data_IF_590074169682
#
_entry.id   IF_590074169682
#
_cell.length_a   1.000
_cell.length_b   1.000
_cell.length_c   1.000
_cell.angle_alpha   90.00
_cell.angle_beta   90.00
_cell.angle_gamma   90.00
#
_symmetry.space_group_name_H-M   'P 1'
#
loop_
_entity.id
_entity.type
_entity.pdbx_description
1 polymer ?
2 non-polymer ?
3 non-polymer ?
4 non-polymer ?
5 water ?
#
# COMPACT_ATOMS: atom_id res chain seq x y z
N UNK A 1 -20.02 -20.69 8.74
CA UNK A 1 -19.00 -20.73 7.64
C UNK A 1 -17.81 -21.59 8.06
N UNK A 2 -17.15 -22.24 7.09
CA UNK A 2 -15.98 -23.15 7.31
C UNK A 2 -14.91 -22.41 8.14
N UNK A 3 -14.28 -23.12 9.08
CA UNK A 3 -13.09 -22.67 9.84
C UNK A 3 -11.84 -23.33 9.23
N UNK A 4 -11.14 -22.61 8.36
CA UNK A 4 -9.91 -23.07 7.65
C UNK A 4 -8.70 -22.97 8.58
N UNK A 5 -8.70 -22.05 9.55
CA UNK A 5 -7.62 -21.92 10.58
C UNK A 5 -7.92 -22.86 11.75
N UNK A 6 -6.91 -23.61 12.21
CA UNK A 6 -7.06 -24.55 13.35
C UNK A 6 -7.02 -23.77 14.67
N UNK A 7 -6.43 -22.57 14.69
CA UNK A 7 -6.54 -21.62 15.83
C UNK A 7 -6.29 -20.20 15.32
N UNK A 8 -6.82 -19.21 16.04
CA UNK A 8 -6.79 -17.78 15.62
C UNK A 8 -5.51 -17.14 16.15
N UNK A 9 -4.37 -17.58 15.62
CA UNK A 9 -3.01 -17.12 16.00
C UNK A 9 -2.15 -17.06 14.74
N UNK A 10 -1.01 -16.39 14.83
CA UNK A 10 0.00 -16.39 13.74
C UNK A 10 0.41 -17.83 13.43
N UNK A 11 0.52 -18.67 14.46
CA UNK A 11 0.87 -20.10 14.32
C UNK A 11 -0.20 -20.83 13.47
N UNK A 12 -1.47 -20.56 13.74
CA UNK A 12 -2.60 -21.11 12.96
C UNK A 12 -2.53 -20.68 11.51
N UNK A 13 -2.22 -19.40 11.26
CA UNK A 13 -2.09 -18.85 9.88
C UNK A 13 -0.93 -19.54 9.17
N UNK A 14 0.21 -19.70 9.84
CA UNK A 14 1.41 -20.35 9.24
C UNK A 14 1.07 -21.79 8.83
N UNK A 15 0.40 -22.55 9.69
CA UNK A 15 0.03 -23.96 9.38
C UNK A 15 -0.91 -23.97 8.16
N UNK A 16 -1.87 -23.06 8.11
CA UNK A 16 -2.79 -22.91 6.94
C UNK A 16 -1.96 -22.62 5.68
N UNK A 17 -1.00 -21.69 5.75
CA UNK A 17 -0.19 -21.28 4.58
C UNK A 17 0.64 -22.46 4.06
N UNK A 18 1.01 -23.39 4.94
CA UNK A 18 1.82 -24.60 4.60
C UNK A 18 0.93 -25.75 4.11
N UNK A 19 -0.39 -25.58 4.16
CA UNK A 19 -1.38 -26.61 3.73
C UNK A 19 -1.73 -26.41 2.25
N UNK A 20 -2.31 -27.43 1.62
CA UNK A 20 -2.67 -27.40 0.17
C UNK A 20 -3.86 -26.45 -0.07
N UNK A 21 -4.57 -26.06 1.00
CA UNK A 21 -5.77 -25.20 0.91
C UNK A 21 -5.37 -23.75 0.66
N UNK A 22 -4.13 -23.36 0.97
CA UNK A 22 -3.65 -21.95 0.83
C UNK A 22 -2.70 -21.82 -0.35
N UNK A 23 -3.21 -21.34 -1.48
CA UNK A 23 -2.47 -21.23 -2.76
C UNK A 23 -2.34 -19.76 -3.20
N UNK A 24 -3.32 -18.92 -2.88
CA UNK A 24 -3.45 -17.56 -3.47
C UNK A 24 -3.64 -16.53 -2.35
N UNK A 25 -2.61 -15.71 -2.12
CA UNK A 25 -2.59 -14.70 -1.05
C UNK A 25 -2.77 -13.32 -1.67
N UNK A 26 -3.70 -12.53 -1.14
CA UNK A 26 -3.80 -11.08 -1.45
C UNK A 26 -3.23 -10.31 -0.27
N UNK A 27 -2.29 -9.41 -0.53
CA UNK A 27 -1.77 -8.42 0.45
C UNK A 27 -2.51 -7.10 0.23
N UNK A 28 -2.97 -6.49 1.33
CA UNK A 28 -3.47 -5.10 1.38
C UNK A 28 -2.52 -4.34 2.30
N UNK A 29 -1.85 -3.31 1.79
CA UNK A 29 -0.78 -2.60 2.56
C UNK A 29 -1.00 -1.10 2.51
N UNK A 30 -0.59 -0.43 3.59
CA UNK A 30 -0.64 1.02 3.73
C UNK A 30 0.67 1.58 4.24
N UNK A 31 0.64 2.83 4.72
CA UNK A 31 1.83 3.62 5.07
C UNK A 31 2.66 2.92 6.16
N UNK A 32 2.03 2.08 6.99
CA UNK A 32 2.68 1.38 8.10
C UNK A 32 3.75 0.40 7.65
N UNK A 33 3.76 -0.02 6.39
CA UNK A 33 4.80 -0.95 5.86
C UNK A 33 6.02 -0.15 5.38
N UNK A 34 5.97 1.19 5.34
CA UNK A 34 7.07 2.03 4.82
C UNK A 34 7.68 2.96 5.88
N UNK A 35 7.10 3.06 7.07
CA UNK A 35 7.63 3.96 8.13
C UNK A 35 9.03 3.50 8.55
N UNK A 36 9.29 2.19 8.63
CA UNK A 36 10.62 1.67 9.03
C UNK A 36 11.66 1.93 7.93
N UNK A 37 11.23 2.26 6.70
CA UNK A 37 12.10 2.70 5.58
C UNK A 37 12.35 4.21 5.64
N UNK A 38 11.84 4.90 6.67
CA UNK A 38 12.00 6.35 6.85
C UNK A 38 11.12 7.14 5.91
N UNK A 39 10.04 6.54 5.41
CA UNK A 39 8.96 7.22 4.64
C UNK A 39 7.84 7.53 5.63
N UNK A 40 7.73 8.77 6.15
CA UNK A 40 6.65 9.10 7.07
C UNK A 40 5.29 8.99 6.36
N UNK A 41 4.26 8.63 7.13
CA UNK A 41 2.84 8.60 6.68
C UNK A 41 2.32 10.04 6.65
N UNK A 42 2.03 10.58 5.45
CA UNK A 42 1.59 12.00 5.27
C UNK A 42 0.25 12.23 5.98
N UNK A 43 -0.47 11.15 6.34
CA UNK A 43 -1.74 11.19 7.12
C UNK A 43 -1.48 11.16 8.63
N UNK A 44 -0.29 10.72 9.07
CA UNK A 44 0.06 10.64 10.51
C UNK A 44 0.22 12.04 11.09
N UNK A 45 -0.41 12.36 12.24
CA UNK A 45 -0.33 13.70 12.82
C UNK A 45 1.10 14.12 13.21
N UNK A 46 1.90 13.17 13.69
CA UNK A 46 3.27 13.38 14.23
C UNK A 46 4.25 13.73 13.11
N UNK A 47 3.92 13.32 11.89
CA UNK A 47 4.63 13.72 10.64
C UNK A 47 3.61 14.39 9.72
N UNK A 48 2.77 15.25 10.30
CA UNK A 48 1.71 16.00 9.60
C UNK A 48 2.29 17.10 8.72
N UNK A 49 1.47 17.65 7.83
CA UNK A 49 1.87 18.59 6.75
C UNK A 49 1.77 20.04 7.26
N UNK A 53 3.31 25.82 4.97
CA UNK A 53 2.48 25.89 3.74
C UNK A 53 1.47 27.04 3.82
N UNK A 54 1.53 27.88 4.85
CA UNK A 54 0.54 28.97 5.09
C UNK A 54 0.69 30.06 4.04
N UNK A 55 1.91 30.23 3.48
CA UNK A 55 2.24 31.31 2.51
C UNK A 55 1.47 31.11 1.21
N UNK A 56 0.98 29.90 0.92
CA UNK A 56 0.31 29.52 -0.35
C UNK A 56 -1.20 29.82 -0.29
N UNK A 57 -1.76 30.05 0.91
CA UNK A 57 -3.17 30.48 1.13
C UNK A 57 -4.15 29.41 0.63
N UNK A 58 -3.98 28.17 1.06
CA UNK A 58 -4.83 27.01 0.65
C UNK A 58 -6.26 27.25 1.16
N UNK A 59 -7.28 27.26 0.26
CA UNK A 59 -8.68 27.44 0.67
C UNK A 59 -9.09 26.56 1.86
N UNK A 60 -8.66 25.29 1.83
CA UNK A 60 -8.78 24.30 2.93
C UNK A 60 -7.55 23.40 2.90
N UNK A 61 -7.09 22.86 4.04
CA UNK A 61 -5.83 22.11 4.09
C UNK A 61 -5.66 21.07 2.98
N UNK A 62 -6.74 20.36 2.63
CA UNK A 62 -6.73 19.20 1.69
C UNK A 62 -6.74 19.66 0.23
N UNK A 63 -6.80 20.97 -0.04
CA UNK A 63 -6.82 21.57 -1.39
C UNK A 63 -5.51 21.27 -2.12
N UNK A 64 -4.40 21.13 -1.37
CA UNK A 64 -3.04 20.83 -1.94
C UNK A 64 -3.04 19.45 -2.62
N UNK A 65 -4.04 18.61 -2.34
CA UNK A 65 -4.18 17.26 -2.97
C UNK A 65 -5.48 17.16 -3.78
N UNK A 66 -6.12 18.28 -4.10
CA UNK A 66 -7.36 18.31 -4.93
C UNK A 66 -6.96 18.66 -6.37
N UNK A 67 -7.53 17.95 -7.35
CA UNK A 67 -7.09 17.96 -8.77
C UNK A 67 -7.34 19.35 -9.40
N UNK A 68 -8.53 19.94 -9.19
CA UNK A 68 -8.91 21.26 -9.75
C UNK A 68 -7.92 22.33 -9.26
N UNK A 69 -7.67 22.38 -7.95
CA UNK A 69 -6.72 23.35 -7.33
C UNK A 69 -5.32 23.14 -7.90
N UNK A 70 -4.86 21.88 -7.95
CA UNK A 70 -3.50 21.52 -8.46
C UNK A 70 -3.30 22.08 -9.89
N UNK A 71 -4.28 21.90 -10.77
CA UNK A 71 -4.15 22.21 -12.22
C UNK A 71 -4.01 23.73 -12.42
N UNK A 72 -4.54 24.55 -11.51
CA UNK A 72 -4.45 26.04 -11.62
C UNK A 72 -3.30 26.57 -10.74
N UNK A 73 -3.11 25.95 -9.61
CA UNK A 73 -2.02 26.33 -8.67
C UNK A 73 -1.21 25.08 -8.27
N UNK A 74 -0.28 24.59 -9.12
CA UNK A 74 0.49 23.38 -8.80
C UNK A 74 1.77 23.64 -7.97
N UNK A 75 2.17 24.91 -7.82
CA UNK A 75 3.40 25.27 -7.08
C UNK A 75 3.41 24.69 -5.66
N UNK A 76 2.34 24.89 -4.85
CA UNK A 76 2.32 24.35 -3.48
C UNK A 76 2.60 22.84 -3.45
N UNK A 77 1.87 22.07 -4.27
CA UNK A 77 2.05 20.59 -4.29
C UNK A 77 3.52 20.22 -4.57
N UNK A 78 4.13 20.87 -5.56
CA UNK A 78 5.54 20.56 -5.95
C UNK A 78 6.51 21.02 -4.85
N UNK A 79 6.16 22.06 -4.09
CA UNK A 79 7.02 22.52 -2.98
C UNK A 79 7.02 21.42 -1.92
N UNK A 80 5.83 20.89 -1.60
CA UNK A 80 5.63 19.79 -0.62
C UNK A 80 6.37 18.54 -1.12
N UNK A 81 6.28 18.25 -2.42
CA UNK A 81 6.92 17.08 -3.07
C UNK A 81 8.44 17.12 -2.80
N UNK A 82 9.07 18.29 -2.92
CA UNK A 82 10.52 18.44 -2.64
C UNK A 82 10.78 18.17 -1.15
N UNK A 83 9.97 18.76 -0.27
CA UNK A 83 10.13 18.67 1.21
C UNK A 83 10.00 17.21 1.67
N UNK A 84 9.05 16.45 1.08
CA UNK A 84 8.72 15.07 1.53
C UNK A 84 9.53 14.03 0.74
N UNK A 85 10.34 14.42 -0.25
CA UNK A 85 11.05 13.46 -1.14
C UNK A 85 12.02 12.64 -0.29
N UNK A 86 11.85 11.29 -0.21
CA UNK A 86 12.77 10.45 0.55
C UNK A 86 14.25 10.62 0.19
N UNK A 87 15.14 10.48 1.18
CA UNK A 87 16.60 10.52 0.99
C UNK A 87 17.13 9.25 0.35
N UNK A 88 16.36 8.16 0.47
CA UNK A 88 16.75 6.85 -0.11
C UNK A 88 15.48 5.98 -0.22
N UNK A 89 15.49 5.03 -1.15
CA UNK A 89 14.37 4.08 -1.38
C UNK A 89 14.85 2.66 -1.08
N UNK A 90 14.75 2.29 0.18
CA UNK A 90 15.22 0.98 0.71
C UNK A 90 14.01 0.24 1.28
N UNK A 91 13.41 -0.71 0.54
CA UNK A 91 12.23 -1.42 1.03
C UNK A 91 12.51 -2.15 2.34
N UNK A 92 11.43 -2.41 3.09
CA UNK A 92 11.47 -3.01 4.45
C UNK A 92 11.42 -4.54 4.36
N UNK A 93 11.68 -5.18 5.49
CA UNK A 93 11.49 -6.64 5.69
C UNK A 93 10.09 -7.02 5.18
N UNK A 94 9.08 -6.20 5.49
CA UNK A 94 7.67 -6.43 5.07
C UNK A 94 7.58 -6.48 3.53
N UNK A 95 8.17 -5.51 2.84
CA UNK A 95 8.23 -5.49 1.36
C UNK A 95 8.87 -6.78 0.84
N UNK A 96 10.01 -7.20 1.42
CA UNK A 96 10.75 -8.39 0.92
C UNK A 96 10.00 -9.67 1.29
N UNK A 97 9.22 -9.67 2.36
CA UNK A 97 8.31 -10.80 2.70
C UNK A 97 7.34 -11.01 1.53
N UNK A 98 6.80 -9.92 0.96
CA UNK A 98 5.87 -10.01 -0.20
C UNK A 98 6.64 -10.51 -1.43
N UNK A 99 7.91 -10.14 -1.59
CA UNK A 99 8.76 -10.71 -2.68
C UNK A 99 8.90 -12.24 -2.48
N UNK A 100 9.07 -12.71 -1.25
CA UNK A 100 9.14 -14.18 -0.98
C UNK A 100 7.80 -14.82 -1.35
N UNK A 101 6.67 -14.20 -1.01
CA UNK A 101 5.34 -14.74 -1.43
C UNK A 101 5.34 -14.92 -2.97
N UNK A 102 5.81 -13.93 -3.70
CA UNK A 102 5.89 -13.98 -5.19
C UNK A 102 6.78 -15.16 -5.61
N UNK A 103 7.99 -15.25 -5.05
CA UNK A 103 8.99 -16.29 -5.41
C UNK A 103 8.40 -17.69 -5.20
N UNK A 104 7.55 -17.85 -4.18
CA UNK A 104 7.06 -19.17 -3.73
C UNK A 104 5.71 -19.48 -4.39
N UNK A 105 5.29 -18.65 -5.34
CA UNK A 105 4.07 -18.86 -6.16
C UNK A 105 2.79 -18.64 -5.37
N UNK A 106 2.86 -17.88 -4.28
CA UNK A 106 1.72 -17.64 -3.36
C UNK A 106 1.05 -16.28 -3.62
N UNK A 107 1.72 -15.33 -4.27
CA UNK A 107 1.19 -13.95 -4.35
C UNK A 107 0.22 -13.82 -5.53
N UNK A 108 -1.08 -13.72 -5.24
CA UNK A 108 -2.12 -13.39 -6.24
C UNK A 108 -2.00 -11.90 -6.59
N UNK A 109 -1.95 -11.02 -5.58
CA UNK A 109 -1.87 -9.56 -5.83
C UNK A 109 -1.47 -8.84 -4.55
N UNK A 110 -0.75 -7.74 -4.71
CA UNK A 110 -0.51 -6.74 -3.64
C UNK A 110 -1.27 -5.48 -4.01
N UNK A 111 -2.30 -5.14 -3.24
CA UNK A 111 -3.02 -3.85 -3.30
C UNK A 111 -2.34 -2.92 -2.32
N UNK A 112 -1.77 -1.81 -2.81
CA UNK A 112 -1.06 -0.84 -1.96
C UNK A 112 -1.78 0.52 -2.02
N UNK A 113 -1.83 1.21 -0.88
CA UNK A 113 -2.27 2.62 -0.78
C UNK A 113 -1.06 3.55 -0.87
N UNK A 114 0.16 2.99 -0.92
CA UNK A 114 1.42 3.78 -0.88
C UNK A 114 1.80 4.24 -2.30
N UNK A 115 2.54 5.34 -2.37
CA UNK A 115 2.96 5.99 -3.65
C UNK A 115 4.50 6.01 -3.74
N UNK A 116 5.19 5.30 -2.85
CA UNK A 116 6.66 5.44 -2.63
C UNK A 116 7.47 4.52 -3.54
N UNK A 117 6.83 3.60 -4.28
CA UNK A 117 7.42 2.68 -5.29
C UNK A 117 8.22 1.55 -4.61
N UNK A 118 8.19 1.42 -3.29
CA UNK A 118 9.04 0.41 -2.60
C UNK A 118 8.62 -1.02 -2.98
N UNK A 119 7.36 -1.27 -3.30
CA UNK A 119 6.92 -2.63 -3.75
C UNK A 119 7.67 -3.01 -5.04
N UNK A 120 7.78 -2.08 -5.98
CA UNK A 120 8.50 -2.29 -7.26
C UNK A 120 9.99 -2.49 -7.00
N UNK A 121 10.58 -1.68 -6.11
CA UNK A 121 12.03 -1.78 -5.81
C UNK A 121 12.31 -3.14 -5.18
N UNK A 122 11.40 -3.65 -4.35
CA UNK A 122 11.52 -4.95 -3.66
C UNK A 122 11.32 -6.13 -4.62
N UNK A 123 10.89 -5.88 -5.87
CA UNK A 123 10.83 -6.90 -6.93
C UNK A 123 9.42 -7.41 -7.21
N UNK A 124 8.37 -6.68 -6.80
CA UNK A 124 7.01 -6.95 -7.31
C UNK A 124 6.87 -6.29 -8.68
N UNK A 125 6.31 -7.01 -9.65
CA UNK A 125 6.14 -6.52 -11.04
C UNK A 125 4.77 -5.84 -11.17
N UNK A 126 4.57 -5.04 -12.21
CA UNK A 126 3.29 -4.31 -12.43
C UNK A 126 2.11 -5.30 -12.33
N UNK A 127 2.26 -6.50 -12.89
CA UNK A 127 1.17 -7.52 -12.94
C UNK A 127 0.78 -7.93 -11.52
N UNK A 128 1.74 -7.91 -10.59
CA UNK A 128 1.54 -8.32 -9.17
C UNK A 128 0.85 -7.21 -8.37
N UNK A 129 0.81 -5.99 -8.91
CA UNK A 129 0.55 -4.75 -8.12
C UNK A 129 -0.75 -4.08 -8.54
N UNK A 130 -1.50 -3.62 -7.55
CA UNK A 130 -2.57 -2.60 -7.75
C UNK A 130 -2.22 -1.42 -6.84
N UNK A 131 -1.70 -0.35 -7.43
CA UNK A 131 -1.42 0.93 -6.73
C UNK A 131 -2.74 1.69 -6.68
N UNK A 132 -3.51 1.43 -5.64
CA UNK A 132 -4.92 1.87 -5.49
C UNK A 132 -4.98 3.40 -5.47
N UNK A 133 -3.96 4.06 -4.91
CA UNK A 133 -3.90 5.54 -4.81
C UNK A 133 -2.90 6.11 -5.82
N UNK A 134 -2.55 5.32 -6.84
CA UNK A 134 -1.57 5.72 -7.87
C UNK A 134 -0.15 5.67 -7.35
N UNK A 135 0.75 6.41 -7.99
CA UNK A 135 2.21 6.30 -7.70
C UNK A 135 2.96 7.49 -8.30
N UNK A 136 4.10 7.82 -7.71
CA UNK A 136 5.10 8.77 -8.27
C UNK A 136 5.96 8.07 -9.33
N UNK A 137 5.86 6.75 -9.49
CA UNK A 137 6.74 5.96 -10.39
C UNK A 137 6.72 6.54 -11.81
N UNK A 138 5.53 6.89 -12.30
CA UNK A 138 5.34 7.55 -13.61
C UNK A 138 4.52 8.83 -13.41
N UNK A 139 4.67 9.76 -14.34
CA UNK A 139 3.94 11.05 -14.41
C UNK A 139 3.41 11.20 -15.84
N UNK A 140 2.35 11.97 -16.02
CA UNK A 140 1.75 12.22 -17.36
C UNK A 140 1.45 13.71 -17.54
N UNK A 141 1.79 14.21 -18.71
CA UNK A 141 1.21 15.46 -19.27
C UNK A 141 -0.31 15.39 -19.08
N UNK A 142 -0.93 16.47 -18.57
CA UNK A 142 -2.38 16.50 -18.23
C UNK A 142 -3.21 16.82 -19.48
N UNK A 143 -2.60 17.21 -20.61
CA UNK A 143 -3.35 17.54 -21.85
C UNK A 143 -3.93 16.25 -22.45
N UNK A 144 -5.25 16.21 -22.63
CA UNK A 144 -6.02 14.99 -22.99
C UNK A 144 -5.52 14.42 -24.32
N UNK A 145 -5.07 15.26 -25.25
CA UNK A 145 -4.66 14.88 -26.63
C UNK A 145 -3.20 14.45 -26.67
N UNK A 146 -2.46 14.62 -25.56
CA UNK A 146 -1.00 14.37 -25.49
C UNK A 146 -0.70 13.23 -24.51
N UNK A 147 -0.81 13.48 -23.20
CA UNK A 147 -0.62 12.46 -22.13
C UNK A 147 0.76 11.80 -22.23
N UNK A 148 1.78 12.53 -22.71
CA UNK A 148 3.20 12.07 -22.73
C UNK A 148 3.58 11.56 -21.34
N UNK A 149 4.16 10.37 -21.26
CA UNK A 149 4.57 9.71 -19.98
C UNK A 149 6.02 10.08 -19.65
N UNK A 150 6.28 10.45 -18.39
CA UNK A 150 7.63 10.82 -17.89
C UNK A 150 8.00 9.91 -16.72
N UNK A 151 9.24 9.38 -16.70
CA UNK A 151 9.70 8.54 -15.61
C UNK A 151 10.03 9.35 -14.36
N UNK A 152 10.18 8.70 -13.21
CA UNK A 152 10.47 9.35 -11.91
C UNK A 152 11.78 10.14 -12.00
N UNK A 153 12.78 9.63 -12.71
CA UNK A 153 14.11 10.29 -12.89
C UNK A 153 13.90 11.72 -13.42
N UNK A 154 13.01 11.86 -14.41
CA UNK A 154 12.65 13.16 -15.04
C UNK A 154 11.93 14.06 -14.02
N UNK A 155 10.93 13.51 -13.31
CA UNK A 155 10.09 14.26 -12.33
C UNK A 155 10.94 14.68 -11.13
N UNK A 156 11.85 13.82 -10.66
CA UNK A 156 12.77 14.13 -9.52
C UNK A 156 13.57 15.39 -9.83
N UNK A 157 14.18 15.47 -11.01
CA UNK A 157 15.03 16.60 -11.45
C UNK A 157 14.20 17.90 -11.39
N UNK A 158 12.96 17.87 -11.89
CA UNK A 158 12.06 19.06 -11.89
C UNK A 158 11.73 19.46 -10.45
N UNK A 159 11.40 18.50 -9.57
CA UNK A 159 11.01 18.76 -8.15
C UNK A 159 12.18 19.44 -7.42
N UNK A 160 13.40 18.93 -7.57
CA UNK A 160 14.60 19.40 -6.82
C UNK A 160 15.09 20.73 -7.42
N UNK A 161 14.89 20.95 -8.72
CA UNK A 161 15.24 22.22 -9.42
C UNK A 161 14.23 23.31 -9.07
N UNK A 162 13.08 22.95 -8.49
CA UNK A 162 11.97 23.87 -8.14
C UNK A 162 11.44 24.51 -9.43
N UNK A 163 11.47 23.75 -10.52
CA UNK A 163 10.88 24.10 -11.85
C UNK A 163 9.57 23.33 -11.97
N UNK A 164 8.43 24.02 -12.04
CA UNK A 164 7.10 23.39 -12.26
C UNK A 164 7.22 22.54 -13.53
N UNK A 165 7.02 21.21 -13.46
CA UNK A 165 7.27 20.34 -14.60
C UNK A 165 6.27 20.55 -15.74
N UNK A 166 6.78 20.82 -16.94
CA UNK A 166 5.99 21.06 -18.17
C UNK A 166 6.37 20.03 -19.24
N UNK A 167 5.39 19.63 -20.04
CA UNK A 167 5.53 18.62 -21.12
C UNK A 167 6.46 19.15 -22.22
N UNK A 168 7.43 18.35 -22.64
CA UNK A 168 8.41 18.73 -23.69
C UNK A 168 7.71 18.81 -25.06
N UNK A 169 6.58 18.12 -25.24
CA UNK A 169 5.81 18.10 -26.51
C UNK A 169 4.89 19.32 -26.61
N UNK A 170 4.14 19.63 -25.54
CA UNK A 170 3.01 20.62 -25.62
C UNK A 170 3.05 21.69 -24.53
N UNK A 171 4.02 21.65 -23.59
CA UNK A 171 4.22 22.66 -22.52
C UNK A 171 3.05 22.67 -21.53
N UNK A 172 2.20 21.64 -21.52
CA UNK A 172 1.16 21.46 -20.46
C UNK A 172 1.82 20.99 -19.15
N UNK A 173 1.09 21.15 -18.04
CA UNK A 173 1.50 20.66 -16.70
C UNK A 173 1.69 19.13 -16.78
N UNK A 174 2.75 18.62 -16.14
CA UNK A 174 2.98 17.16 -15.96
C UNK A 174 2.67 16.81 -14.50
N UNK A 175 1.75 15.87 -14.30
CA UNK A 175 1.24 15.48 -12.97
C UNK A 175 1.74 14.09 -12.63
N UNK A 176 2.30 13.86 -11.41
CA UNK A 176 2.58 12.51 -10.95
C UNK A 176 1.30 11.66 -10.98
N UNK A 177 1.43 10.37 -11.25
CA UNK A 177 0.29 9.44 -11.43
C UNK A 177 -0.32 9.06 -10.08
N UNK A 178 -0.30 9.96 -9.10
CA UNK A 178 -1.05 9.75 -7.83
C UNK A 178 -2.51 10.12 -8.09
N UNK A 179 -3.43 9.51 -7.35
CA UNK A 179 -4.88 9.83 -7.41
C UNK A 179 -5.13 11.04 -6.51
N UNK A 180 -5.25 12.24 -7.09
CA UNK A 180 -5.61 13.47 -6.33
C UNK A 180 -7.07 13.32 -5.88
N UNK A 181 -7.45 13.99 -4.79
CA UNK A 181 -8.89 14.14 -4.42
C UNK A 181 -9.59 14.76 -5.63
N UNK A 182 -10.77 14.24 -6.00
CA UNK A 182 -11.53 14.67 -7.18
C UNK A 182 -11.23 13.81 -8.41
N UNK A 183 -10.20 12.96 -8.35
CA UNK A 183 -9.92 11.94 -9.40
C UNK A 183 -10.50 10.59 -8.95
N UNK A 184 -10.97 9.77 -9.89
CA UNK A 184 -11.43 8.39 -9.65
C UNK A 184 -10.23 7.51 -9.27
N UNK A 185 -10.44 6.49 -8.45
CA UNK A 185 -9.45 5.40 -8.28
C UNK A 185 -9.28 4.74 -9.65
N UNK A 186 -8.10 4.16 -9.96
CA UNK A 186 -7.85 3.58 -11.27
C UNK A 186 -8.88 2.49 -11.59
N UNK A 187 -9.32 2.42 -12.85
CA UNK A 187 -10.21 1.35 -13.36
C UNK A 187 -9.62 -0.02 -12.97
N UNK A 188 -8.28 -0.16 -13.03
CA UNK A 188 -7.52 -1.38 -12.70
C UNK A 188 -7.88 -1.88 -11.29
N UNK A 189 -8.05 -0.95 -10.34
CA UNK A 189 -8.39 -1.29 -8.93
C UNK A 189 -9.70 -2.09 -8.92
N UNK A 190 -10.73 -1.58 -9.58
CA UNK A 190 -12.10 -2.19 -9.57
C UNK A 190 -12.08 -3.50 -10.35
N UNK A 191 -11.42 -3.51 -11.52
CA UNK A 191 -11.33 -4.70 -12.42
C UNK A 191 -10.61 -5.84 -11.70
N UNK A 192 -9.45 -5.56 -11.10
CA UNK A 192 -8.65 -6.58 -10.39
C UNK A 192 -9.41 -7.07 -9.15
N UNK A 193 -10.04 -6.15 -8.40
CA UNK A 193 -10.82 -6.51 -7.20
C UNK A 193 -11.92 -7.52 -7.59
N UNK A 194 -12.59 -7.29 -8.71
CA UNK A 194 -13.74 -8.14 -9.13
C UNK A 194 -13.30 -9.56 -9.46
N UNK A 195 -12.09 -9.71 -9.97
CA UNK A 195 -11.53 -11.04 -10.34
C UNK A 195 -10.80 -11.67 -9.14
N UNK A 196 -9.95 -10.91 -8.46
CA UNK A 196 -9.01 -11.45 -7.44
C UNK A 196 -9.78 -12.00 -6.24
N UNK A 197 -10.88 -11.37 -5.84
CA UNK A 197 -11.57 -11.72 -4.58
C UNK A 197 -12.45 -12.95 -4.79
N UNK A 198 -12.55 -13.47 -6.02
CA UNK A 198 -13.14 -14.80 -6.33
C UNK A 198 -12.14 -15.93 -6.02
N UNK A 199 -10.85 -15.60 -5.87
CA UNK A 199 -9.73 -16.57 -5.95
C UNK A 199 -8.89 -16.59 -4.66
N UNK A 200 -9.14 -15.67 -3.73
CA UNK A 200 -8.23 -15.42 -2.56
C UNK A 200 -8.41 -16.51 -1.50
N UNK A 201 -7.30 -17.10 -1.03
CA UNK A 201 -7.27 -18.11 0.06
C UNK A 201 -6.86 -17.46 1.38
N UNK A 202 -6.14 -16.34 1.34
CA UNK A 202 -5.65 -15.64 2.54
C UNK A 202 -5.56 -14.15 2.22
N UNK A 203 -6.11 -13.31 3.10
CA UNK A 203 -5.97 -11.85 3.04
C UNK A 203 -4.95 -11.43 4.09
N UNK A 204 -3.82 -10.90 3.66
CA UNK A 204 -2.75 -10.40 4.56
C UNK A 204 -2.82 -8.87 4.55
N UNK A 205 -3.32 -8.28 5.63
CA UNK A 205 -3.53 -6.81 5.76
C UNK A 205 -2.41 -6.27 6.64
N UNK A 206 -1.57 -5.38 6.13
CA UNK A 206 -0.35 -4.94 6.86
C UNK A 206 -0.20 -3.42 6.77
N UNK A 207 0.00 -2.76 7.91
CA UNK A 207 0.41 -1.35 7.95
C UNK A 207 -0.67 -0.42 7.43
N UNK A 208 -1.94 -0.71 7.71
CA UNK A 208 -3.08 0.17 7.35
C UNK A 208 -4.11 0.16 8.48
N UNK A 209 -4.67 1.33 8.79
CA UNK A 209 -5.75 1.50 9.80
C UNK A 209 -7.12 1.24 9.15
N UNK A 210 -7.17 0.98 7.85
CA UNK A 210 -8.42 0.66 7.11
C UNK A 210 -9.46 1.75 7.35
N UNK A 211 -9.04 3.01 7.27
CA UNK A 211 -9.92 4.20 7.47
C UNK A 211 -10.22 4.87 6.12
N UNK A 212 -9.34 4.71 5.12
CA UNK A 212 -9.47 5.37 3.78
C UNK A 212 -10.28 4.46 2.86
N UNK A 213 -11.33 5.01 2.23
CA UNK A 213 -12.29 4.30 1.37
C UNK A 213 -12.11 4.75 -0.07
N UNK A 214 -12.43 3.91 -1.08
CA UNK A 214 -13.01 2.58 -0.87
C UNK A 214 -12.01 1.45 -0.59
N UNK A 215 -10.71 1.75 -0.44
CA UNK A 215 -9.67 0.72 -0.19
C UNK A 215 -10.03 -0.16 1.01
N UNK A 216 -10.45 0.42 2.13
CA UNK A 216 -10.74 -0.31 3.38
C UNK A 216 -11.82 -1.37 3.13
N UNK A 217 -12.83 -1.05 2.33
CA UNK A 217 -14.02 -1.91 2.05
C UNK A 217 -13.60 -3.20 1.33
N UNK A 218 -12.36 -3.28 0.82
CA UNK A 218 -11.82 -4.51 0.19
C UNK A 218 -11.95 -5.70 1.16
N UNK A 219 -11.81 -5.49 2.47
CA UNK A 219 -11.83 -6.64 3.43
C UNK A 219 -13.20 -7.32 3.36
N UNK A 220 -14.26 -6.58 3.03
CA UNK A 220 -15.65 -7.09 2.93
C UNK A 220 -15.87 -7.88 1.63
N UNK A 221 -14.90 -7.84 0.70
CA UNK A 221 -15.01 -8.52 -0.61
C UNK A 221 -14.42 -9.93 -0.52
N UNK A 222 -13.75 -10.28 0.59
CA UNK A 222 -13.19 -11.64 0.82
C UNK A 222 -14.34 -12.63 0.97
N UNK A 223 -14.24 -13.85 0.40
CA UNK A 223 -15.20 -14.91 0.70
C UNK A 223 -15.31 -15.11 2.22
N UNK A 224 -16.45 -15.60 2.70
CA UNK A 224 -16.71 -15.74 4.16
C UNK A 224 -15.69 -16.66 4.83
N UNK A 225 -15.16 -17.66 4.12
CA UNK A 225 -14.23 -18.68 4.68
C UNK A 225 -12.78 -18.17 4.70
N UNK A 226 -12.45 -17.14 3.92
CA UNK A 226 -11.04 -16.70 3.71
C UNK A 226 -10.47 -16.14 5.00
N UNK A 227 -9.42 -16.76 5.59
CA UNK A 227 -8.75 -16.17 6.74
C UNK A 227 -8.16 -14.80 6.41
N UNK A 228 -8.19 -13.91 7.40
CA UNK A 228 -7.68 -12.52 7.27
C UNK A 228 -6.73 -12.26 8.43
N UNK A 229 -5.45 -12.06 8.12
CA UNK A 229 -4.40 -11.75 9.13
C UNK A 229 -4.06 -10.27 9.02
N UNK A 230 -4.25 -9.54 10.11
CA UNK A 230 -3.81 -8.14 10.25
C UNK A 230 -2.45 -8.14 10.96
N UNK A 231 -1.43 -7.59 10.32
CA UNK A 231 -0.14 -7.27 10.99
C UNK A 231 -0.04 -5.74 11.04
N UNK A 232 -0.17 -5.16 12.23
CA UNK A 232 -0.35 -3.70 12.36
C UNK A 232 -0.07 -3.31 13.80
N UNK A 233 0.34 -2.07 14.03
CA UNK A 233 0.64 -1.58 15.40
C UNK A 233 -0.64 -1.58 16.24
N UNK A 234 -1.80 -1.31 15.62
CA UNK A 234 -3.11 -1.27 16.32
C UNK A 234 -4.12 -2.19 15.62
N UNK A 235 -5.06 -2.74 16.39
CA UNK A 235 -6.24 -3.46 15.85
C UNK A 235 -6.98 -2.47 14.93
N UNK A 236 -7.40 -2.94 13.76
CA UNK A 236 -8.09 -2.14 12.72
C UNK A 236 -9.08 -3.04 11.98
N UNK A 237 -10.10 -2.43 11.38
CA UNK A 237 -11.04 -3.12 10.47
C UNK A 237 -12.28 -3.64 11.17
N UNK A 238 -12.38 -3.50 12.50
CA UNK A 238 -13.63 -3.84 13.23
C UNK A 238 -14.68 -2.79 12.87
N UNK A 239 -15.95 -3.19 12.73
CA UNK A 239 -17.08 -2.27 12.46
C UNK A 239 -17.08 -1.18 13.54
N UNK A 240 -17.20 0.09 13.12
CA UNK A 240 -17.30 1.23 14.07
C UNK A 240 -18.64 1.14 14.79
N UNK A 241 -18.68 1.23 16.14
CA UNK A 241 -19.93 1.08 16.88
C UNK A 241 -21.02 2.08 16.46
N UNK A 242 -20.62 3.24 15.95
CA UNK A 242 -21.53 4.35 15.54
C UNK A 242 -21.87 4.22 14.05
N UNK A 243 -20.85 4.16 13.18
CA UNK A 243 -21.04 4.05 11.69
C UNK A 243 -21.73 2.71 11.38
N UNK A 244 -21.38 1.65 12.11
CA UNK A 244 -21.93 0.29 11.94
C UNK A 244 -23.45 0.25 12.03
N UNK A 245 -24.06 1.21 12.71
CA UNK A 245 -25.55 1.34 12.82
C UNK A 245 -26.15 1.73 11.47
N UNK A 246 -25.40 2.50 10.66
CA UNK A 246 -25.85 3.03 9.34
C UNK A 246 -25.78 1.91 8.29
N UNK A 247 -24.59 1.32 8.11
CA UNK A 247 -24.28 0.43 6.96
C UNK A 247 -24.07 -1.02 7.42
N UNK A 248 -24.39 -1.35 8.67
CA UNK A 248 -24.29 -2.72 9.22
C UNK A 248 -22.84 -3.17 9.35
N UNK A 250 -21.54 -6.55 8.49
CA UNK A 250 -21.24 -7.40 7.31
C UNK A 250 -19.86 -7.14 6.76
N UNK A 251 -18.89 -7.99 7.11
CA UNK A 251 -17.53 -7.99 6.54
C UNK A 251 -16.48 -7.40 7.47
N UNK A 252 -16.89 -6.66 8.51
CA UNK A 252 -15.96 -6.11 9.52
C UNK A 252 -15.12 -7.21 10.15
N UNK A 253 -13.91 -6.89 10.61
CA UNK A 253 -13.02 -7.83 11.32
C UNK A 253 -13.68 -8.26 12.63
N UNK A 254 -13.60 -9.55 12.96
CA UNK A 254 -13.98 -10.08 14.29
C UNK A 254 -12.81 -10.91 14.82
N UNK A 255 -11.96 -10.29 15.64
CA UNK A 255 -10.75 -10.94 16.23
C UNK A 255 -11.11 -11.63 17.55
N UNK A 256 -11.97 -11.03 18.37
CA UNK A 256 -11.97 -11.28 19.83
C UNK A 256 -13.32 -11.77 20.37
N UNK A 257 -14.40 -11.81 19.58
CA UNK A 257 -15.73 -12.29 20.07
C UNK A 257 -15.75 -13.82 20.09
N UNK A 258 -16.75 -14.42 20.75
CA UNK A 258 -16.94 -15.90 20.79
C UNK A 258 -17.34 -16.42 19.40
N UNK A 259 -17.75 -15.52 18.49
CA UNK A 259 -18.16 -15.86 17.10
C UNK A 259 -16.96 -15.77 16.14
N UNK A 260 -15.81 -15.24 16.61
CA UNK A 260 -14.57 -15.11 15.80
C UNK A 260 -14.19 -16.49 15.26
N UNK A 261 -13.85 -16.59 13.97
CA UNK A 261 -13.57 -17.90 13.33
C UNK A 261 -12.42 -17.83 12.30
N UNK A 262 -11.99 -16.65 11.86
CA UNK A 262 -11.04 -16.57 10.71
C UNK A 262 -10.12 -15.35 10.74
N UNK A 263 -10.36 -14.38 11.64
CA UNK A 263 -9.59 -13.11 11.68
C UNK A 263 -8.58 -13.19 12.81
N UNK A 264 -7.33 -12.81 12.52
CA UNK A 264 -6.19 -12.84 13.48
C UNK A 264 -5.52 -11.47 13.44
N UNK A 265 -5.26 -10.89 14.61
CA UNK A 265 -4.51 -9.64 14.77
C UNK A 265 -3.16 -9.94 15.43
N UNK A 266 -2.07 -9.62 14.74
CA UNK A 266 -0.70 -9.60 15.30
C UNK A 266 -0.31 -8.14 15.48
N UNK A 267 -0.21 -7.69 16.73
CA UNK A 267 -0.02 -6.24 17.06
C UNK A 267 1.47 -5.97 17.29
N UNK A 268 2.04 -5.11 16.45
CA UNK A 268 3.45 -4.72 16.49
C UNK A 268 3.86 -4.11 15.17
N UNK A 269 5.16 -3.85 15.00
CA UNK A 269 5.71 -3.30 13.75
C UNK A 269 5.55 -4.35 12.65
N UNK A 270 5.23 -3.91 11.43
CA UNK A 270 5.03 -4.81 10.27
C UNK A 270 6.29 -5.68 10.05
N UNK A 271 7.48 -5.11 10.22
CA UNK A 271 8.75 -5.85 10.02
C UNK A 271 8.83 -7.02 11.01
N UNK A 272 8.48 -6.76 12.25
CA UNK A 272 8.59 -7.82 13.28
C UNK A 272 7.52 -8.91 13.09
N UNK A 273 6.32 -8.52 12.70
CA UNK A 273 5.25 -9.50 12.40
C UNK A 273 5.60 -10.35 11.20
N UNK A 274 6.10 -9.75 10.12
CA UNK A 274 6.50 -10.50 8.91
C UNK A 274 7.69 -11.41 9.22
N UNK A 275 8.64 -10.93 10.03
CA UNK A 275 9.79 -11.76 10.45
C UNK A 275 9.27 -12.98 11.23
N UNK A 276 8.33 -12.77 12.15
CA UNK A 276 7.75 -13.84 12.98
C UNK A 276 7.05 -14.87 12.08
N UNK A 277 6.29 -14.41 11.09
CA UNK A 277 5.56 -15.33 10.16
C UNK A 277 6.59 -16.08 9.32
N UNK A 278 7.57 -15.38 8.75
CA UNK A 278 8.66 -16.01 7.96
C UNK A 278 9.32 -17.11 8.79
N UNK A 279 9.60 -16.82 10.07
CA UNK A 279 10.26 -17.77 10.99
C UNK A 279 9.41 -19.03 11.12
N UNK A 280 8.11 -18.88 11.34
CA UNK A 280 7.18 -20.04 11.46
C UNK A 280 7.21 -20.86 10.17
N UNK A 281 7.31 -20.19 9.01
CA UNK A 281 7.22 -20.84 7.68
C UNK A 281 8.55 -21.49 7.28
N UNK A 282 9.62 -21.29 8.04
CA UNK A 282 10.97 -21.79 7.71
C UNK A 282 11.67 -20.90 6.69
N UNK A 283 11.20 -19.66 6.54
CA UNK A 283 11.71 -18.69 5.53
C UNK A 283 12.67 -17.67 6.16
N UNK A 284 12.97 -17.73 7.47
CA UNK A 284 13.68 -16.62 8.14
C UNK A 284 15.07 -16.42 7.52
N UNK A 285 15.83 -17.50 7.29
CA UNK A 285 17.19 -17.36 6.69
C UNK A 285 17.06 -16.78 5.28
N UNK A 286 16.10 -17.27 4.49
CA UNK A 286 15.87 -16.77 3.10
C UNK A 286 15.59 -15.26 3.15
N UNK A 287 14.72 -14.84 4.07
CA UNK A 287 14.30 -13.42 4.19
C UNK A 287 15.51 -12.57 4.62
N UNK A 288 16.27 -13.05 5.61
CA UNK A 288 17.48 -12.34 6.08
C UNK A 288 18.45 -12.14 4.92
N UNK A 289 18.71 -13.21 4.15
CA UNK A 289 19.70 -13.20 3.04
C UNK A 289 19.22 -12.26 1.94
N UNK A 290 17.92 -12.30 1.61
CA UNK A 290 17.32 -11.44 0.56
C UNK A 290 17.44 -9.97 0.99
N UNK A 291 17.02 -9.65 2.21
CA UNK A 291 16.99 -8.24 2.72
C UNK A 291 18.42 -7.70 2.75
N UNK A 292 19.37 -8.44 3.32
CA UNK A 292 20.75 -7.93 3.48
C UNK A 292 21.39 -7.74 2.09
N UNK A 293 21.11 -8.64 1.14
CA UNK A 293 21.62 -8.54 -0.26
C UNK A 293 21.07 -7.27 -0.92
N UNK A 294 19.75 -7.08 -0.88
CA UNK A 294 19.09 -5.95 -1.58
C UNK A 294 19.46 -4.63 -0.90
N UNK A 295 19.49 -4.59 0.43
CA UNK A 295 19.93 -3.40 1.20
C UNK A 295 21.38 -3.04 0.83
N UNK A 296 22.27 -4.03 0.74
CA UNK A 296 23.69 -3.79 0.39
C UNK A 296 23.75 -3.16 -1.01
N UNK A 297 23.00 -3.72 -1.95
CA UNK A 297 22.95 -3.25 -3.37
C UNK A 297 22.46 -1.81 -3.42
N UNK A 298 21.36 -1.51 -2.72
CA UNK A 298 20.77 -0.14 -2.67
C UNK A 298 21.76 0.82 -2.02
N UNK A 299 22.40 0.42 -0.92
CA UNK A 299 23.39 1.25 -0.19
C UNK A 299 24.54 1.62 -1.14
N UNK A 300 24.94 0.72 -2.04
CA UNK A 300 26.11 0.89 -2.93
C UNK A 300 25.75 1.77 -4.14
N UNK A 301 24.46 1.95 -4.44
CA UNK A 301 23.95 2.81 -5.55
C UNK A 301 23.56 4.19 -5.03
N UNK A 302 23.48 4.35 -3.70
CA UNK A 302 22.99 5.56 -2.99
C UNK A 302 24.16 6.52 -2.75
X LIG B 1 -10.14 7.82 -2.20
X LIG B 1 -8.87 8.48 -2.43
X LIG B 1 -7.73 8.35 -1.73
X LIG B 1 -6.79 9.17 -2.32
X LIG B 1 -5.40 9.34 -1.90
X LIG B 1 -4.57 9.90 -2.81
X LIG B 1 -3.28 10.41 -2.58
X LIG B 1 -3.13 11.64 -1.92
X LIG B 1 -4.53 12.51 -1.42
X LIG B 1 -1.87 12.15 -1.65
X LIG B 1 -0.75 11.44 -2.05
X LIG B 1 0.53 11.88 -1.84
X LIG B 1 0.73 13.17 -1.25
X LIG B 1 2.19 13.53 -1.37
X LIG B 1 3.17 12.65 -0.94
X LIG B 1 4.52 12.99 -1.06
X LIG B 1 5.58 12.14 -0.67
X LIG B 1 5.61 11.25 0.35
X LIG B 1 6.93 10.54 0.50
X LIG B 1 7.08 9.08 -0.54
X LIG B 1 7.57 9.73 -2.11
X LIG B 1 7.95 8.79 -2.99
X LIG B 1 8.33 9.26 -4.20
X LIG B 1 8.75 8.24 -5.21
X LIG B 1 8.32 10.61 -4.47
X LIG B 1 7.91 11.49 -3.48
X LIG B 1 7.85 12.97 -3.71
X LIG B 1 7.53 11.05 -2.28
X LIG B 1 4.67 11.04 1.10
X LIG B 1 4.87 14.21 -1.62
X LIG B 1 3.88 15.08 -2.04
X LIG B 1 2.55 14.75 -1.93
X LIG B 1 -0.88 10.23 -2.70
X LIG B 1 -2.14 9.71 -2.95
X LIG B 1 -5.02 9.00 -0.78
X LIG B 1 -7.47 9.77 -3.39
X LIG B 1 -8.72 9.35 -3.45
X LIG C 1 1.95 17.09 -23.48
X LIG D 1 1.87 -9.89 19.09
X LIG D 1 2.03 -8.67 19.80
X LIG D 1 0.50 -10.43 19.15
X LIG D 1 -0.48 -9.44 18.92
X LIG E 1 -1.89 -17.16 -7.42
X LIG E 1 -0.76 -17.38 -6.58
X LIG E 1 -1.64 -16.25 -8.56
X LIG E 1 -0.27 -16.14 -8.90
X LIG F 1 24.21 -13.37 -1.64
X LIG F 1 22.95 -13.30 -0.98
X LIG F 1 25.25 -12.57 -0.95
X LIG F 1 25.19 -12.65 0.45
X LIG G 1 14.56 -0.26 5.43
X LIG G 1 14.80 0.98 4.79
X LIG G 1 15.44 -0.48 6.60
X LIG G 1 15.09 -1.61 7.36
X LIG H 1 -13.21 -16.04 -13.32
X LIG H 1 -14.42 -15.35 -13.60
X LIG H 1 -12.12 -15.74 -14.27
X LIG H 1 -11.14 -14.88 -13.72
X LIG I 1 -10.71 -22.64 14.70
X LIG I 1 -11.04 -21.77 13.64
X LIG I 1 -10.47 -21.93 15.97
X LIG I 1 -11.61 -21.24 16.42
#
# INVERSE_FOLDING_TARGET
SERLLDELTLEGVARYMQSERCRRVICLVGAGISTSAGIPDFRSPSTGLYDNLEKYHLPYPEAIFEISYFKKHPEPFFALAKELYPGQFKPTICHYFMRLLKDKGLLLRCYTQNIDTLERIAGLEQEDLVEAHGTFYTSHCVSASCRHEYPLSWMKEKIFSEVTPKCEDCQSLVKPDIVFFGESLPARFFSCMQSDFLKVDLLLVMGTSLQVQPFASLISKAPLSTPRLLINKEKAGQSDPFLGMIMGLGGGMDFDSKKAYRDVAWLGECDQGCLALAELLGWKKELEDLVRREHASIDAQS
A1JLK C1 N1 C2 C3 C4 N2 C5 C6 CL C7 C8 O1 C9 C10 C11 C12 N3 C13 C14 S1 C15 N4 C16 C17 C18 C19 C20 N5 O2 C21 C22 C23 C24 C25 O3 C26 N6
ZN ZN
EDO C1 O1 C2 O2
EDO C1 O1 C2 O2
EDO C1 O1 C2 O2
EDO C1 O1 C2 O2
EDO C1 O1 C2 O2
EDO C1 O1 C2 O2
#
